data_IF_819918326929
#
_entry.id   IF_819918326929
#
_cell.length_a   1.000
_cell.length_b   1.000
_cell.length_c   1.000
_cell.angle_alpha   90.00
_cell.angle_beta   90.00
_cell.angle_gamma   90.00
#
_symmetry.space_group_name_H-M   'P 1'
#
loop_
_entity.id
_entity.type
_entity.pdbx_description
1 polymer ?
#
# COMPACT_ATOMS: atom_id res chain seq x y z
N UNK A 1 40.92 -9.09 -3.52
CA UNK A 1 40.85 -9.08 -1.94
C UNK A 1 41.73 -10.15 -1.22
N UNK A 2 42.74 -9.21 -0.13
CA UNK A 2 44.15 -9.96 0.18
C UNK A 2 43.08 -10.74 1.98
N UNK A 3 42.99 -11.85 1.81
CA UNK A 3 42.56 -13.10 2.77
C UNK A 3 43.02 -12.37 3.83
N UNK A 4 43.83 -11.67 4.57
CA UNK A 4 44.08 -11.50 5.68
C UNK A 4 42.86 -9.85 6.42
N UNK A 5 42.21 -9.13 5.55
CA UNK A 5 41.67 -8.58 5.79
C UNK A 5 40.29 -8.96 6.56
N UNK A 6 39.64 -9.78 5.84
CA UNK A 6 38.79 -10.53 6.21
C UNK A 6 38.64 -10.93 7.58
N UNK A 7 39.69 -11.63 8.09
CA UNK A 7 40.74 -12.43 9.53
C UNK A 7 40.17 -11.50 10.94
N UNK A 8 40.85 -10.39 10.25
CA UNK A 8 40.68 -9.09 10.83
C UNK A 8 39.11 -8.18 11.15
N UNK A 9 38.38 -8.48 10.08
CA UNK A 9 36.74 -8.25 10.63
C UNK A 9 36.21 -9.69 11.64
N UNK A 10 36.44 -10.76 11.20
CA UNK A 10 35.81 -11.43 11.97
C UNK A 10 36.66 -11.59 14.01
N UNK A 11 37.40 -10.97 14.23
CA UNK A 11 38.37 -10.90 15.34
C UNK A 11 37.17 -10.00 16.07
N UNK A 12 36.10 -9.19 15.75
CA UNK A 12 35.47 -8.75 16.64
C UNK A 12 34.33 -9.11 16.96
N UNK A 13 34.09 -9.76 18.16
CA UNK A 13 32.11 -10.24 18.32
C UNK A 13 31.36 -9.48 18.18
N UNK A 14 30.67 -9.22 16.66
CA UNK A 14 29.51 -8.74 16.51
C UNK A 14 28.51 -9.29 16.60
N UNK A 15 27.89 -8.35 17.69
CA UNK A 15 26.78 -9.37 18.12
C UNK A 15 25.84 -10.11 15.91
N UNK A 16 25.01 -11.01 16.25
CA UNK A 16 24.33 -11.55 15.26
C UNK A 16 23.43 -10.85 14.76
N UNK A 17 22.89 -10.50 15.26
CA UNK A 17 21.55 -9.21 14.92
C UNK A 17 22.00 -7.86 14.33
N UNK A 18 22.84 -7.38 14.18
CA UNK A 18 23.39 -6.37 13.80
C UNK A 18 23.77 -6.57 12.34
N UNK A 19 24.51 -7.94 12.03
CA UNK A 19 24.50 -7.90 10.72
C UNK A 19 23.32 -8.22 9.68
N UNK A 20 22.25 -8.66 10.10
CA UNK A 20 21.17 -8.66 9.72
C UNK A 20 20.13 -7.01 9.63
N UNK A 21 20.29 -6.09 10.61
CA UNK A 21 20.44 -4.71 10.27
C UNK A 21 21.11 -4.25 9.55
N UNK A 22 22.33 -4.45 9.46
CA UNK A 22 23.31 -3.51 8.61
C UNK A 22 22.99 -4.01 7.12
N UNK A 23 22.51 -5.21 7.10
CA UNK A 23 22.32 -5.64 5.47
C UNK A 23 21.06 -5.44 5.62
N UNK A 24 19.72 -5.14 5.87
CA UNK A 24 18.95 -4.70 6.01
C UNK A 24 18.88 -2.91 5.28
N UNK A 25 19.19 -2.12 6.35
CA UNK A 25 19.91 -0.99 6.29
C UNK A 25 20.30 -0.71 4.68
N UNK A 26 21.46 -1.21 4.48
CA UNK A 26 22.82 -1.20 3.04
C UNK A 26 21.34 -1.26 2.18
N UNK A 27 20.41 -2.57 2.20
CA UNK A 27 19.50 -3.01 1.14
C UNK A 27 18.88 -1.73 1.00
N UNK A 28 18.06 -1.16 1.86
CA UNK A 28 17.04 0.35 1.75
C UNK A 28 17.72 0.95 1.60
N UNK A 29 18.99 1.45 1.81
CA UNK A 29 19.94 2.97 1.03
C UNK A 29 19.78 2.85 0.19
N UNK A 30 20.07 1.73 -0.76
CA UNK A 30 20.27 1.12 -2.18
C UNK A 30 19.04 1.04 -3.08
N UNK A 31 18.16 0.85 -2.47
CA UNK A 31 16.74 0.69 -3.16
C UNK A 31 16.34 2.47 -2.96
N UNK A 32 16.52 2.85 -1.79
CA UNK A 32 16.37 4.35 -1.59
C UNK A 32 17.20 5.52 -3.24
N UNK A 33 18.16 5.07 -2.89
CA UNK A 33 19.10 6.01 -4.24
C UNK A 33 18.64 5.72 -5.51
N UNK A 34 17.93 4.64 -5.82
CA UNK A 34 17.65 4.00 -7.08
C UNK A 34 16.13 4.48 -7.18
N UNK A 35 15.26 4.77 -6.34
CA UNK A 35 13.98 5.54 -5.95
C UNK A 35 14.26 6.71 -6.56
N UNK A 36 14.77 7.17 -5.43
CA UNK A 36 15.13 8.81 -5.37
C UNK A 36 15.99 9.59 -7.61
N UNK A 37 16.84 8.58 -7.78
CA UNK A 37 17.09 8.85 -9.47
C UNK A 37 15.47 9.05 -9.60
N UNK A 38 15.07 7.64 -9.84
CA UNK A 38 14.03 7.61 -10.80
C UNK A 38 12.85 8.68 -10.36
N UNK A 39 11.94 9.06 -9.36
CA UNK A 39 11.60 9.79 -9.33
C UNK A 39 11.98 11.20 -9.60
N UNK A 40 13.41 11.58 -9.22
CA UNK A 40 13.57 12.90 -9.34
C UNK A 40 13.82 12.90 -11.20
N UNK A 41 14.02 11.77 -12.11
CA UNK A 41 14.06 12.09 -13.34
C UNK A 41 12.34 11.93 -14.00
N UNK A 42 11.56 11.15 -13.68
CA UNK A 42 10.20 11.37 -13.55
C UNK A 42 9.66 13.05 -13.43
N UNK A 43 10.15 13.29 -12.27
CA UNK A 43 9.80 14.71 -11.82
C UNK A 43 10.33 16.10 -12.86
N UNK A 44 11.58 15.78 -13.00
CA UNK A 44 12.14 16.71 -14.38
C UNK A 44 11.90 16.55 -15.95
N UNK A 45 11.38 15.26 -16.02
CA UNK A 45 11.01 15.04 -17.03
C UNK A 45 9.34 15.46 -17.34
N UNK A 46 8.42 15.39 -16.92
CA UNK A 46 7.43 15.84 -16.65
C UNK A 46 7.34 18.05 -16.01
N UNK A 47 7.93 17.76 -15.45
CA UNK A 47 8.38 19.66 -15.64
C UNK A 47 8.97 20.01 -16.74
N UNK A 48 9.90 19.67 -17.55
CA UNK A 48 10.07 20.39 -18.61
C UNK A 48 9.00 19.86 -19.90
N UNK A 49 8.65 19.00 -19.55
CA UNK A 49 7.68 18.34 -21.57
C UNK A 49 5.86 19.51 -21.12
N UNK A 50 5.74 19.16 -19.79
CA UNK A 50 4.63 19.60 -19.50
C UNK A 50 4.35 21.11 -18.82
N UNK A 51 5.40 21.97 -18.28
CA UNK A 51 5.66 22.93 -17.55
C UNK A 51 5.33 22.72 -16.05
N UNK A 52 4.60 21.57 -15.59
CA UNK A 52 4.22 21.21 -14.42
C UNK A 52 4.64 20.96 -13.39
N UNK A 53 5.15 22.00 -12.36
CA UNK A 53 6.21 21.23 -11.67
C UNK A 53 5.38 20.56 -10.25
N UNK A 54 4.81 19.80 -9.87
CA UNK A 54 4.13 19.01 -9.54
C UNK A 54 5.00 18.35 -7.67
N UNK A 55 4.63 19.01 -6.95
CA UNK A 55 5.70 18.33 -5.58
C UNK A 55 5.17 17.25 -5.38
N UNK A 56 3.69 16.77 -5.38
CA UNK A 56 3.08 15.36 -5.52
C UNK A 56 3.88 14.13 -5.86
N UNK A 57 4.70 14.08 -6.99
CA UNK A 57 5.47 12.95 -7.35
C UNK A 57 6.71 12.93 -6.83
N UNK A 58 7.43 14.11 -6.05
CA UNK A 58 8.16 13.88 -5.18
C UNK A 58 7.44 13.27 -3.70
N UNK A 59 6.31 13.35 -3.26
CA UNK A 59 5.81 12.74 -1.93
C UNK A 59 5.40 11.45 -1.97
N UNK A 60 5.89 10.27 -3.70
CA UNK A 60 5.75 9.24 -3.84
C UNK A 60 6.89 8.62 -3.10
N UNK A 61 8.05 9.18 -3.30
CA UNK A 61 9.38 8.57 -2.83
C UNK A 61 9.12 7.83 -1.70
N UNK A 62 8.52 8.79 -0.07
CA UNK A 62 8.69 7.78 0.84
C UNK A 62 7.67 6.79 0.84
N UNK A 63 6.66 7.42 0.22
CA UNK A 63 5.18 6.05 -0.10
C UNK A 63 5.95 4.80 -0.30
N UNK A 64 6.57 4.95 -1.47
CA UNK A 64 7.31 3.43 -2.19
C UNK A 64 8.71 2.99 -1.41
N UNK A 65 9.43 4.11 -0.53
CA UNK A 65 10.36 3.67 0.03
C UNK A 65 9.74 2.79 1.30
N UNK A 66 8.87 3.08 1.75
CA UNK A 66 8.09 2.80 2.93
C UNK A 66 7.46 1.26 2.40
N UNK A 67 6.98 1.06 1.38
CA UNK A 67 6.12 -0.33 0.68
C UNK A 67 7.50 -1.28 0.25
N UNK A 68 8.77 -0.56 0.00
CA UNK A 68 9.82 -1.24 -0.20
C UNK A 68 10.01 -1.91 1.30
N UNK A 69 10.26 -1.27 2.06
CA UNK A 69 11.24 -1.52 3.55
C UNK A 69 10.10 -3.01 4.42
N UNK A 70 9.04 -2.66 3.99
CA UNK A 70 8.18 -3.75 4.54
C UNK A 70 8.39 -5.21 3.38
N UNK A 71 8.52 -4.84 2.20
CA UNK A 71 8.68 -6.40 1.55
C UNK A 71 10.02 -6.83 1.86
N UNK A 72 11.12 -6.03 2.38
CA UNK A 72 12.11 -6.41 2.49
C UNK A 72 12.36 -7.02 3.74
N UNK A 73 11.63 -6.65 4.40
CA UNK A 73 11.72 -6.99 5.90
C UNK A 73 10.69 -8.53 6.45
N UNK A 74 9.98 -9.15 5.19
CA UNK A 74 9.30 -10.04 5.25
C UNK A 74 10.23 -11.05 4.28
N UNK A 75 10.90 -10.37 3.28
CA UNK A 75 12.45 -11.43 2.74
C UNK A 75 12.94 -11.69 3.44
N UNK A 76 13.57 -10.60 4.35
CA UNK A 76 14.61 -11.43 5.66
C UNK A 76 14.06 -12.29 6.45
N UNK A 77 13.06 -11.90 6.55
CA UNK A 77 12.33 -12.92 7.70
C UNK A 77 12.03 -14.11 7.36
N UNK A 78 11.61 -14.27 6.33
CA UNK A 78 11.23 -15.48 5.65
C UNK A 78 12.80 -16.50 4.87
N UNK A 79 13.59 -15.84 4.72
CA UNK A 79 15.43 -16.25 3.91
C UNK A 79 15.75 -16.88 5.65
N UNK A 80 15.84 -16.14 6.49
CA UNK A 80 15.79 -16.43 7.82
C UNK A 80 15.46 -17.78 8.60
N UNK A 81 14.18 -18.08 8.37
CA UNK A 81 12.99 -19.11 8.47
C UNK A 81 13.53 -19.98 7.82
N UNK A 82 13.64 -19.76 6.61
CA UNK A 82 13.89 -20.59 5.97
C UNK A 82 15.12 -21.29 5.26
N UNK A 83 16.27 -20.30 5.56
CA UNK A 83 17.73 -20.58 4.90
C UNK A 83 17.53 -20.83 3.52
N UNK A 84 16.49 -20.77 2.64
CA UNK A 84 16.49 -20.60 1.26
C UNK A 84 16.26 -18.99 0.64
N UNK A 85 17.39 -18.53 -0.25
CA UNK A 85 16.68 -17.44 -0.98
C UNK A 85 15.32 -17.44 -1.86
N UNK A 86 15.58 -18.76 -2.36
CA UNK A 86 14.47 -18.81 -3.25
C UNK A 86 13.24 -18.85 -2.74
N UNK A 87 12.59 -19.57 -1.49
CA UNK A 87 12.28 -19.73 -0.54
C UNK A 87 11.59 -18.28 0.09
N UNK A 88 12.55 -17.46 0.37
CA UNK A 88 12.48 -16.24 0.27
C UNK A 88 11.87 -14.99 -0.56
N UNK A 89 12.10 -15.28 -1.49
CA UNK A 89 11.74 -14.68 -2.68
C UNK A 89 10.24 -15.04 -2.86
N UNK A 90 9.87 -16.28 -2.97
CA UNK A 90 8.09 -16.73 -3.13
C UNK A 90 7.36 -16.26 -1.94
N UNK A 91 7.67 -16.45 -0.96
CA UNK A 91 6.85 -15.60 0.25
C UNK A 91 6.99 -14.47 0.23
N UNK A 92 7.52 -13.43 -0.23
CA UNK A 92 7.63 -12.14 -0.68
C UNK A 92 6.89 -12.01 -1.41
N UNK A 93 7.01 -12.72 -2.60
CA UNK A 93 5.67 -12.47 -3.93
C UNK A 93 4.16 -12.63 -3.48
N UNK A 94 4.23 -13.87 -2.76
CA UNK A 94 3.04 -14.07 -2.12
C UNK A 94 2.36 -13.15 -1.30
N UNK A 95 3.36 -12.70 -0.35
CA UNK A 95 2.89 -11.80 0.69
C UNK A 95 1.96 -10.83 -0.10
N UNK A 96 3.39 -10.25 -0.97
CA UNK A 96 2.47 -8.86 -1.74
C UNK A 96 1.31 -9.14 -2.71
N UNK A 97 1.16 -10.25 -3.27
CA UNK A 97 -0.33 -11.00 -3.81
C UNK A 97 -1.08 -10.74 -3.01
N UNK A 98 -1.33 -11.23 -1.68
CA UNK A 98 -2.36 -11.15 -0.51
C UNK A 98 -2.49 -9.78 -0.14
N UNK A 99 -1.31 -8.84 0.23
CA UNK A 99 -1.79 -7.11 -0.16
C UNK A 99 -2.50 -6.99 -0.89
N UNK A 100 -2.37 -6.93 -2.41
CA UNK A 100 -2.68 -6.50 -3.58
C UNK A 100 -4.11 -7.44 -3.45
N UNK A 101 -4.68 -8.09 -3.33
CA UNK A 101 -5.55 -8.63 -3.64
C UNK A 101 -6.78 -8.04 -2.26
N UNK A 102 -6.47 -8.59 -1.20
CA UNK A 102 -7.20 -7.49 0.34
C UNK A 102 -7.65 -6.36 -0.28
N UNK A 103 -6.35 -5.34 -0.71
CA UNK A 103 -6.17 -4.12 -1.01
C UNK A 103 -7.61 -3.95 -2.49
N UNK A 104 -7.66 -4.42 -3.31
CA UNK A 104 -8.41 -4.36 -4.79
C UNK A 104 -9.89 -5.01 -3.86
N UNK A 105 -10.17 -5.80 -3.16
CA UNK A 105 -11.70 -6.28 -2.66
C UNK A 105 -11.88 -5.30 -1.39
N UNK A 106 -11.41 -4.42 -0.93
CA UNK A 106 -11.46 -3.15 -0.14
C UNK A 106 -12.16 -2.14 -0.79
N UNK A 107 -11.22 -1.67 -1.98
CA UNK A 107 -11.37 -0.64 -2.39
C UNK A 107 -13.01 -1.01 -3.43
N UNK A 108 -13.29 -1.94 -3.27
CA UNK A 108 -14.63 -2.29 -4.38
C UNK A 108 -16.06 -2.33 -2.76
N UNK A 109 -15.80 -2.27 -2.00
CA UNK A 109 -16.16 -2.30 -0.77
C UNK A 109 -16.79 -1.10 -0.30
N UNK A 110 -15.25 -0.17 -0.70
CA UNK A 110 -15.64 1.53 -0.46
C UNK A 110 -16.30 2.04 -1.40
N UNK A 111 -15.99 1.66 -3.05
CA UNK A 111 -17.02 1.59 -4.57
C UNK A 111 -18.60 1.37 -3.98
N UNK A 112 -18.36 0.50 -2.96
CA UNK A 112 -20.42 0.01 -3.36
C UNK A 112 -21.02 1.10 -2.24
N UNK A 113 -20.04 1.62 -0.99
CA UNK A 113 -20.77 2.32 -0.16
C UNK A 113 -21.29 4.09 -0.88
N UNK A 114 -19.71 4.25 -1.24
CA UNK A 114 -20.33 5.79 -2.12
C UNK A 114 -20.95 5.82 -2.77
N UNK A 115 -21.18 4.55 -3.89
CA UNK A 115 -22.37 4.67 -4.74
C UNK A 115 -24.00 4.30 -4.18
N UNK A 116 -24.18 3.68 -3.00
CA UNK A 116 -25.35 4.00 -2.19
C UNK A 116 -25.66 5.28 -1.54
N UNK A 117 -24.17 5.90 -0.97
CA UNK A 117 -25.24 7.27 -0.53
C UNK A 117 -25.19 7.97 -2.06
N UNK A 118 -24.72 7.89 -2.98
CA UNK A 118 -24.37 9.19 -4.34
C UNK A 118 -26.17 8.18 -4.66
N UNK A 119 -26.74 7.34 -4.41
CA UNK A 119 -28.04 6.86 -4.49
C UNK A 119 -29.37 7.46 -4.16
N UNK A 120 -28.66 7.60 -2.36
CA UNK A 120 -29.98 8.06 -1.67
C UNK A 120 -29.73 9.44 -1.60
N UNK A 121 -28.84 10.83 -2.15
CA UNK A 121 -29.14 11.83 -2.22
C UNK A 121 -30.14 12.19 -3.79
N UNK A 122 -31.27 13.47 -3.07
CA UNK A 122 -32.15 13.31 -4.26
C UNK A 122 -31.44 14.20 -5.48
N UNK A 123 -31.45 13.74 -6.39
CA UNK A 123 -30.86 13.97 -7.80
C UNK A 123 -31.67 15.44 -7.96
N UNK A 124 -31.03 16.57 -8.17
CA UNK A 124 -31.89 17.53 -9.36
C UNK A 124 -33.07 17.23 -10.39
N UNK A 125 -34.23 17.42 -10.22
CA UNK A 125 -35.13 16.84 -11.03
C UNK A 125 -34.74 17.46 -12.42
N UNK A 126 -33.99 16.65 -13.43
CA UNK A 126 -34.49 17.54 -14.36
C UNK A 126 -35.19 17.44 -15.18
N UNK A 127 -35.45 18.75 -16.41
CA UNK A 127 -37.13 19.09 -17.08
C UNK A 127 -37.21 17.58 -18.17
N UNK A 128 -35.89 16.76 -18.34
CA UNK A 128 -35.55 16.00 -19.25
C UNK A 128 -36.31 14.54 -18.20
N UNK A 129 -36.10 14.49 -17.25
CA UNK A 129 -36.74 13.46 -16.35
C UNK A 129 -38.20 13.48 -15.92
N UNK A 130 -38.61 14.84 -16.09
CA UNK A 130 -40.55 15.00 -15.96
C UNK A 130 -41.12 14.07 -17.22
N UNK A 131 -40.67 14.45 -18.19
CA UNK A 131 -40.94 13.84 -19.56
C UNK A 131 -41.08 12.32 -20.22
N UNK A 132 -39.59 11.80 -19.32
CA UNK A 132 -39.97 10.37 -19.41
C UNK A 132 -40.42 9.40 -18.95
N UNK A 133 -41.30 8.51 -19.54
CA UNK A 133 -42.15 7.61 -18.93
C UNK A 133 -41.16 7.14 -17.92
N UNK A 134 -41.64 6.81 -16.45
CA UNK A 134 -41.22 6.48 -15.25
C UNK A 134 -40.93 4.95 -15.58
N UNK A 135 -40.04 4.38 -15.26
CA UNK A 135 -39.47 2.75 -15.54
C UNK A 135 -40.48 2.25 -14.26
N UNK A 136 -40.98 1.13 -14.19
CA UNK A 136 -41.76 0.38 -13.10
C UNK A 136 -40.68 0.52 -11.52
N UNK A 137 -41.05 0.61 -10.50
CA UNK A 137 -40.41 0.90 -9.30
C UNK A 137 -40.16 -0.77 -9.27
N UNK A 138 -40.45 -1.11 -9.61
CA UNK A 138 -40.16 -2.64 -8.83
C UNK A 138 -38.56 -3.21 -9.47
N UNK A 139 -38.64 -3.13 -10.55
CA UNK A 139 -37.26 -3.54 -11.16
C UNK A 139 -36.20 -3.40 -9.99
N UNK A 140 -36.15 -1.49 -10.08
CA UNK A 140 -35.31 -0.76 -9.59
C UNK A 140 -35.05 -1.44 -8.05
N UNK A 141 -36.09 -1.67 -7.08
CA UNK A 141 -35.93 -2.19 -6.17
C UNK A 141 -35.30 -3.42 -5.71
N UNK A 142 -35.72 -4.22 -7.37
CA UNK A 142 -35.13 -5.84 -6.99
C UNK A 142 -33.49 -5.91 -7.30
N UNK A 143 -32.75 -4.39 -8.18
CA UNK A 143 -31.84 -4.24 -8.47
C UNK A 143 -31.01 -3.77 -7.35
N UNK A 144 -31.84 -2.81 -6.86
CA UNK A 144 -30.89 -2.25 -5.66
C UNK A 144 -30.77 -2.95 -4.05
N UNK A 145 -31.85 -3.62 -3.87
CA UNK A 145 -31.80 -4.53 -2.69
C UNK A 145 -31.05 -6.02 -2.81
N UNK A 146 -30.71 -6.35 -4.21
CA UNK A 146 -29.91 -7.59 -4.46
C UNK A 146 -28.11 -6.49 -4.41
N UNK A 147 -27.94 -5.74 -4.89
CA UNK A 147 -26.44 -5.02 -4.35
C UNK A 147 -26.66 -4.47 -3.28
N UNK A 148 -27.26 -3.59 -2.48
CA UNK A 148 -27.10 -3.65 -1.37
C UNK A 148 -26.81 -4.79 -0.10
N UNK A 149 -27.18 -5.98 -0.64
CA UNK A 149 -26.73 -7.40 0.23
C UNK A 149 -25.45 -7.61 0.18
N UNK A 150 -24.31 -7.03 -0.56
CA UNK A 150 -22.61 -7.44 -0.58
C UNK A 150 -22.24 -6.68 0.73
N UNK A 151 -22.47 -5.37 0.91
CA UNK A 151 -21.92 -4.74 1.97
C UNK A 151 -22.10 -5.75 3.63
N UNK A 152 -23.47 -5.98 3.57
CA UNK A 152 -24.02 -6.59 4.52
C UNK A 152 -23.64 -7.61 4.41
N UNK A 153 -22.51 -8.70 3.90
CA UNK A 153 -22.26 -10.01 3.60
C UNK A 153 -21.16 -9.91 4.35
N UNK A 154 -21.33 -11.32 5.42
CA UNK A 154 -19.77 -11.48 5.90
C UNK A 154 -18.62 -11.71 5.66
N UNK A 155 -18.65 -11.27 3.99
CA UNK A 155 -17.48 -11.43 3.35
C UNK A 155 -16.70 -10.01 3.65
N UNK A 156 -17.81 -8.80 3.65
CA UNK A 156 -17.05 -7.23 3.40
C UNK A 156 -16.70 -6.92 4.84
N UNK A 157 -17.71 -7.91 6.64
CA UNK A 157 -16.79 -7.57 7.33
C UNK A 157 -15.77 -8.11 7.86
N UNK A 158 -15.35 -9.78 7.05
CA UNK A 158 -13.96 -10.06 7.13
C UNK A 158 -13.06 -9.88 6.47
N UNK A 159 -13.16 -8.55 5.15
CA UNK A 159 -12.20 -8.08 4.48
C UNK A 159 -11.57 -6.99 5.53
N UNK A 160 -13.08 -6.16 5.94
CA UNK A 160 -12.45 -5.14 6.77
C UNK A 160 -11.96 -5.19 7.88
N UNK A 161 -12.20 -6.48 8.59
CA UNK A 161 -11.21 -6.88 9.76
C UNK A 161 -10.18 -7.36 9.50
N UNK A 162 -9.86 -8.19 8.31
CA UNK A 162 -8.56 -8.21 7.89
C UNK A 162 -7.70 -7.03 7.26
N UNK A 163 -7.96 -5.76 6.48
CA UNK A 163 -7.76 -5.06 6.24
C UNK A 163 -7.43 -3.99 7.02
N UNK A 164 -8.02 -3.76 8.19
CA UNK A 164 -7.65 -3.31 9.84
C UNK A 164 -6.54 -3.81 10.86
N UNK A 165 -6.10 -5.19 9.55
CA UNK A 165 -5.06 -5.29 10.50
C UNK A 165 -3.60 -5.67 9.70
N UNK A 166 -3.60 -5.56 8.27
CA UNK A 166 -3.00 -5.81 7.31
C UNK A 166 -2.27 -4.17 7.34
N UNK A 167 -1.03 -3.93 6.74
CA UNK A 167 -0.36 -2.80 6.30
C UNK A 167 -0.85 -1.94 5.61
N UNK A 168 -1.58 -0.75 5.43
CA UNK A 168 -2.16 0.05 4.66
C UNK A 168 -1.28 0.54 3.45
N UNK A 169 -0.71 -0.38 2.76
CA UNK A 169 -0.31 0.13 1.45
C UNK A 169 -0.53 0.59 0.74
N UNK A 170 -1.67 0.65 0.60
CA UNK A 170 -2.20 1.36 -0.60
C UNK A 170 -3.33 2.66 -0.16
N UNK A 171 -3.04 2.85 1.47
CA UNK A 171 -3.48 4.23 1.89
C UNK A 171 -2.66 5.51 1.59
N UNK A 172 -0.91 4.73 1.19
CA UNK A 172 -0.41 5.76 1.33
C UNK A 172 -0.23 6.12 -0.61
N UNK A 173 -0.59 5.00 -1.50
CA UNK A 173 -0.40 5.23 -2.71
C UNK A 173 -2.14 6.41 -3.01
N UNK A 174 -2.77 5.69 -2.54
CA UNK A 174 -4.36 6.98 -2.61
C UNK A 174 -4.07 8.55 -2.36
N UNK A 175 -2.82 8.42 -0.90
CA UNK A 175 -2.73 9.76 -1.06
C UNK A 175 -1.57 10.86 -1.78
N UNK A 176 -0.77 9.37 -2.25
CA UNK A 176 -0.33 10.39 -3.64
C UNK A 176 -1.18 10.67 -4.39
N UNK A 177 -1.68 9.54 -5.14
CA UNK A 177 -2.94 9.94 -6.15
C UNK A 177 -3.79 11.17 -5.68
N UNK A 178 -4.19 11.17 -4.48
CA UNK A 178 -4.93 12.06 -3.98
C UNK A 178 -3.57 13.85 -4.25
N UNK A 179 -3.20 13.77 -3.78
CA UNK A 179 -1.72 14.85 -4.15
C UNK A 179 -1.82 15.32 -5.77
N UNK A 180 -1.60 14.13 -6.40
CA UNK A 180 -1.13 14.03 -8.12
C UNK A 180 -2.41 14.68 -8.81
N UNK A 181 -3.43 14.40 -8.13
CA UNK A 181 -5.11 14.85 -8.64
C UNK A 181 -5.47 16.37 -8.11
N UNK A 182 -4.60 16.77 -7.03
CA UNK A 182 -4.70 18.17 -7.10
C UNK A 182 -3.98 19.43 -7.79
N UNK A 183 -2.91 18.57 -8.09
CA UNK A 183 -1.37 18.94 -8.68
C UNK A 183 -2.13 19.50 -10.17
N UNK A 184 -3.15 18.32 -11.06
CA UNK A 184 -3.09 17.97 -12.39
C UNK A 184 -4.34 18.46 -12.14
N UNK A 185 -5.16 19.17 -11.53
CA UNK A 185 -6.66 19.79 -11.56
C UNK A 185 -7.86 18.54 -12.27
N UNK A 186 -7.71 17.52 -12.05
CA UNK A 186 -8.29 16.38 -12.45
C UNK A 186 -9.49 16.70 -11.22
N UNK A 187 -10.81 16.91 -12.34
CA UNK A 187 -11.96 17.19 -11.61
C UNK A 187 -12.62 15.97 -11.70
N UNK A 188 -13.93 15.67 -10.53
CA UNK A 188 -15.12 15.38 -10.93
C UNK A 188 -15.42 13.95 -10.10
N UNK A 189 -15.90 12.72 -10.63
CA UNK A 189 -16.85 11.94 -8.99
C UNK A 189 -15.43 11.18 -8.53
N UNK A 190 -14.26 10.82 -9.58
CA UNK A 190 -12.78 10.16 -8.62
C UNK A 190 -12.18 11.20 -7.44
N UNK A 191 -12.38 11.96 -7.16
CA UNK A 191 -12.37 13.24 -6.24
C UNK A 191 -12.99 12.87 -5.09
N UNK A 192 -14.79 12.70 -5.35
CA UNK A 192 -14.83 12.06 -4.42
C UNK A 192 -14.78 10.75 -4.05
N UNK A 193 -14.63 9.77 -4.55
CA UNK A 193 -13.62 8.77 -4.13
C UNK A 193 -13.14 8.89 -3.30
N UNK A 194 -11.73 9.83 -3.31
CA UNK A 194 -10.84 9.80 -2.31
C UNK A 194 -10.56 10.93 -1.31
N UNK A 195 -11.67 11.63 -1.37
CA UNK A 195 -12.58 12.16 -0.09
C UNK A 195 -12.62 11.76 0.99
N UNK A 196 -13.00 9.96 0.95
CA UNK A 196 -13.12 9.86 2.18
C UNK A 196 -12.31 9.84 3.34
N UNK A 197 -13.26 10.24 4.95
CA UNK A 197 -12.61 10.25 5.53
C UNK A 197 -11.76 9.00 6.29
N UNK A 198 -11.81 8.09 6.24
CA UNK A 198 -11.20 6.78 6.45
C UNK A 198 -9.69 6.54 6.33
N UNK A 199 -8.88 7.22 5.23
CA UNK A 199 -7.79 7.26 4.80
C UNK A 199 -6.87 8.45 5.29
N UNK A 200 -6.04 7.73 6.73
CA UNK A 200 -5.11 8.69 7.37
C UNK A 200 -3.97 8.66 7.09
N UNK A 201 -2.79 9.55 6.98
CA UNK A 201 -1.43 9.33 6.80
C UNK A 201 -0.56 8.69 8.09
N UNK A 202 -0.90 9.02 9.45
CA UNK A 202 -0.32 8.42 10.37
C UNK A 202 -1.20 7.06 10.97
N UNK A 203 -2.22 6.89 10.69
CA UNK A 203 -2.77 5.02 10.53
C UNK A 203 -1.65 4.06 9.55
N UNK A 204 -1.56 4.85 8.34
CA UNK A 204 -0.73 3.63 7.24
C UNK A 204 0.49 3.66 7.21
N UNK A 205 1.20 4.96 7.93
CA UNK A 205 2.67 5.01 8.25
C UNK A 205 3.37 4.03 9.16
N UNK A 206 2.18 4.44 10.20
CA UNK A 206 1.97 3.96 11.65
C UNK A 206 2.00 1.81 11.78
N UNK A 207 0.87 2.04 11.12
CA UNK A 207 0.55 0.43 11.02
C UNK A 207 2.08 -0.50 9.94
N UNK A 208 2.25 0.27 8.88
CA UNK A 208 3.37 -0.44 8.01
C UNK A 208 4.74 -0.65 8.61
N UNK A 209 4.96 0.55 9.43
CA UNK A 209 6.65 0.65 10.27
C UNK A 209 6.32 -0.28 11.64
N UNK A 210 4.98 -0.78 12.21
CA UNK A 210 5.06 -1.60 13.29
C UNK A 210 5.11 -2.97 12.71
N UNK A 211 4.53 -3.35 11.17
CA UNK A 211 4.39 -4.59 10.89
C UNK A 211 6.05 -4.85 9.88
N UNK A 212 6.89 -4.08 9.86
CA UNK A 212 8.26 -4.26 9.45
C UNK A 212 9.11 -4.03 10.98
N UNK A 213 8.69 -2.98 11.67
CA UNK A 213 9.14 -3.61 12.93
C UNK A 213 9.11 -5.18 13.34
N UNK A 214 7.92 -5.86 13.54
CA UNK A 214 7.71 -6.68 13.96
C UNK A 214 8.30 -7.97 13.22
N UNK A 215 8.32 -8.07 12.16
CA UNK A 215 9.28 -9.01 11.23
C UNK A 215 10.94 -8.89 11.35
N UNK A 216 11.53 -7.92 11.30
CA UNK A 216 12.46 -7.76 12.09
C UNK A 216 13.27 -8.16 12.79
N UNK A 217 12.40 -7.82 14.13
CA UNK A 217 12.35 -7.86 15.63
C UNK A 217 12.22 -9.87 15.51
N UNK A 218 11.54 -10.66 14.85
CA UNK A 218 11.22 -11.92 14.69
C UNK A 218 12.66 -12.35 13.86
N UNK A 219 12.69 -11.55 12.74
CA UNK A 219 14.48 -12.12 11.97
C UNK A 219 15.01 -12.45 12.98
N UNK A 220 15.65 -10.98 13.80
CA UNK A 220 16.90 -10.79 14.34
C UNK A 220 16.28 -11.92 16.04
N UNK A 221 15.62 -12.55 16.43
CA UNK A 221 15.51 -13.22 17.70
C UNK A 221 15.31 -14.31 17.02
N UNK A 222 14.85 -14.91 16.16
CA UNK A 222 15.59 -16.41 15.73
C UNK A 222 16.57 -16.74 14.76
N UNK A 223 17.85 -15.35 14.43
CA UNK A 223 18.91 -15.88 14.19
C UNK A 223 19.74 -15.66 15.10
N UNK A 224 19.10 -15.06 16.21
CA UNK A 224 20.30 -14.65 17.75
C UNK A 224 19.92 -15.97 18.11
N UNK A 225 18.67 -17.12 18.11
CA UNK A 225 18.59 -17.53 19.39
C UNK A 225 18.99 -19.18 18.44
N UNK A 226 19.28 -19.48 17.27
CA UNK A 226 19.75 -20.50 16.58
C UNK A 226 21.48 -20.53 16.82
N UNK A 227 21.44 -21.65 17.77
CA UNK A 227 22.93 -22.29 17.95
C UNK A 227 23.92 -22.53 16.85
N UNK A 228 25.09 -22.51 16.62
CA UNK A 228 26.19 -23.00 15.62
C UNK A 228 25.79 -24.32 15.09
#
# INVERSE_FOLDING_TARGET
IRKGTLELLLVRPLPRWQLIVFTYVAALLFVAALLALLILATWLATGLLTGLWSPGIILALPSLLLFFALLLSVSVFSGVVTRSAVAAMLVTVAYWAVLFVVGLMHLQVVASRIREETADKPRPVSVADVLRPRPQPARREQASSARASFHKTTVARVVEAIYAVLPHSEDLDTMVDRQLMRDFAVGGRLRQLMESPDFTWARGIGLTLAHTAAFLIAACVIFSRRDP
#
